data_IF_625704987046
#
_entry.id   IF_625704987046
#
_cell.length_a   1.000
_cell.length_b   1.000
_cell.length_c   1.000
_cell.angle_alpha   90.00
_cell.angle_beta   90.00
_cell.angle_gamma   90.00
#
_symmetry.space_group_name_H-M   'P 1'
#
loop_
_entity.id
_entity.type
_entity.pdbx_description
1 polymer ?
#
# COMPACT_ATOMS: atom_id res chain seq x y z
N UNK A 1 41.95 17.48 -4.23
CA UNK A 1 40.92 16.26 -4.17
C UNK A 1 39.59 17.31 -4.04
N UNK A 2 38.47 17.05 -4.87
CA UNK A 2 37.14 17.72 -4.71
C UNK A 2 36.44 17.15 -3.88
N UNK A 3 35.81 18.18 -3.20
CA UNK A 3 35.16 18.06 -1.50
C UNK A 3 33.84 17.42 -2.22
N UNK A 4 33.12 16.26 -1.29
CA UNK A 4 32.06 15.83 -1.04
C UNK A 4 30.79 17.16 -0.33
N UNK A 5 29.73 17.31 -1.00
CA UNK A 5 29.08 18.15 -0.47
C UNK A 5 27.33 17.82 -0.41
N UNK A 6 26.66 18.15 0.26
CA UNK A 6 25.21 18.45 0.09
C UNK A 6 24.36 19.50 -0.10
N UNK A 7 23.20 19.46 -0.79
CA UNK A 7 22.65 20.66 -1.16
C UNK A 7 21.54 19.56 -0.46
N UNK A 8 20.64 20.75 -0.41
CA UNK A 8 19.24 21.11 -0.54
C UNK A 8 18.62 21.50 -1.95
N UNK A 9 17.37 20.46 -2.50
CA UNK A 9 17.42 20.15 -3.73
C UNK A 9 15.81 20.86 -4.30
N UNK A 10 15.55 21.72 -4.93
CA UNK A 10 14.42 22.11 -4.97
C UNK A 10 14.11 22.01 -6.67
N UNK A 11 12.67 22.56 -6.89
CA UNK A 11 12.48 22.39 -8.60
C UNK A 11 13.28 22.86 -9.57
N UNK A 12 13.91 23.79 -9.55
CA UNK A 12 15.18 24.43 -10.14
C UNK A 12 16.25 23.81 -10.14
N UNK A 13 16.47 22.67 -9.65
CA UNK A 13 18.30 22.10 -9.03
C UNK A 13 18.42 21.45 -10.61
N UNK A 14 18.36 21.66 -11.83
CA UNK A 14 18.36 20.62 -12.72
C UNK A 14 19.18 19.91 -13.14
N UNK A 15 20.70 19.89 -11.75
CA UNK A 15 21.95 18.64 -11.68
C UNK A 15 21.29 17.79 -11.43
N UNK A 16 20.48 17.58 -10.55
CA UNK A 16 20.06 16.75 -9.49
C UNK A 16 18.49 15.81 -10.38
N UNK A 17 17.96 16.60 -11.39
CA UNK A 17 16.99 15.66 -12.05
C UNK A 17 17.23 14.31 -12.53
N UNK A 18 18.27 13.87 -13.15
CA UNK A 18 18.48 13.25 -14.09
C UNK A 18 18.42 11.93 -12.93
N UNK A 19 18.75 12.23 -11.55
CA UNK A 19 18.56 11.22 -10.64
C UNK A 19 17.67 11.02 -9.87
N UNK A 20 16.56 11.98 -10.37
CA UNK A 20 14.72 11.77 -9.56
C UNK A 20 13.97 11.87 -10.66
N UNK A 21 13.23 10.20 -10.36
CA UNK A 21 12.25 9.70 -11.49
C UNK A 21 11.20 10.88 -11.29
N UNK A 22 10.78 11.29 -12.37
CA UNK A 22 9.37 12.13 -13.37
C UNK A 22 8.37 12.61 -12.13
N UNK A 23 8.01 11.24 -11.69
CA UNK A 23 6.71 11.18 -10.43
C UNK A 23 7.22 11.95 -8.99
N UNK A 24 8.72 11.91 -9.06
CA UNK A 24 9.53 12.69 -7.59
C UNK A 24 9.62 13.70 -7.90
N UNK A 25 9.72 14.42 -9.03
CA UNK A 25 10.46 15.36 -9.44
C UNK A 25 9.47 16.72 -9.36
N UNK A 26 7.78 16.32 -9.31
CA UNK A 26 6.59 16.76 -9.25
C UNK A 26 6.68 17.15 -7.86
N UNK A 27 7.36 16.48 -7.23
CA UNK A 27 6.94 16.77 -5.54
C UNK A 27 8.62 17.98 -5.18
N UNK A 28 9.09 18.02 -6.04
CA UNK A 28 10.19 18.86 -5.69
C UNK A 28 9.99 20.70 -4.84
N UNK A 29 10.24 20.71 -3.79
CA UNK A 29 9.84 22.41 -3.78
C UNK A 29 8.33 22.52 -2.70
N UNK A 30 7.91 21.28 -2.50
CA UNK A 30 6.69 21.22 -1.92
C UNK A 30 6.91 21.34 -0.40
N UNK A 31 6.41 22.05 0.55
CA UNK A 31 6.31 22.26 1.67
C UNK A 31 6.54 20.49 2.77
N UNK A 32 5.79 19.50 2.24
CA UNK A 32 5.73 18.41 2.65
C UNK A 32 6.99 18.01 2.40
N UNK A 33 7.92 17.84 1.18
CA UNK A 33 9.27 17.40 0.88
C UNK A 33 10.21 17.85 1.16
N UNK A 34 11.21 16.96 1.18
CA UNK A 34 12.46 17.22 1.77
C UNK A 34 13.32 15.98 0.74
N UNK A 35 14.32 17.31 -0.51
CA UNK A 35 15.03 16.43 -0.91
C UNK A 35 16.70 16.75 -0.69
N UNK A 36 17.14 15.97 -0.55
CA UNK A 36 19.09 15.75 -0.43
C UNK A 36 19.42 15.40 -1.62
N UNK A 37 20.79 16.14 -2.09
CA UNK A 37 21.32 15.66 -3.54
C UNK A 37 23.06 15.78 -2.81
N UNK A 38 23.52 15.05 -3.40
CA UNK A 38 25.09 15.12 -2.89
C UNK A 38 26.25 14.97 -4.45
N UNK A 39 27.17 16.22 -4.37
CA UNK A 39 27.73 15.91 -5.25
C UNK A 39 29.30 16.15 -5.02
N UNK A 40 30.34 15.78 -5.90
CA UNK A 40 31.72 16.07 -5.70
C UNK A 40 31.87 17.03 -6.60
N UNK A 41 32.44 18.07 -5.94
CA UNK A 41 33.02 19.59 -6.71
C UNK A 41 31.04 19.62 -7.43
N UNK A 42 31.13 20.22 -8.35
CA UNK A 42 30.14 20.47 -9.09
C UNK A 42 29.49 19.33 -9.77
N UNK A 43 29.83 18.33 -9.60
CA UNK A 43 29.09 16.67 -10.39
C UNK A 43 28.37 16.19 -9.26
N UNK A 44 27.07 15.85 -9.58
CA UNK A 44 26.05 15.44 -9.03
C UNK A 44 26.10 14.34 -8.34
N UNK A 45 25.70 13.43 -7.96
CA UNK A 45 26.09 12.01 -7.92
C UNK A 45 24.92 11.18 -7.02
N UNK A 46 23.88 11.93 -6.69
CA UNK A 46 22.86 11.14 -6.12
C UNK A 46 21.99 12.09 -5.29
N UNK A 47 20.88 11.62 -5.36
CA UNK A 47 19.77 12.42 -4.32
C UNK A 47 18.96 10.90 -3.65
N UNK A 48 18.49 11.80 -2.62
CA UNK A 48 17.43 11.03 -1.59
C UNK A 48 16.40 12.07 -0.90
N UNK A 49 14.95 11.18 -0.87
CA UNK A 49 13.67 12.09 -0.80
C UNK A 49 12.78 11.72 -0.07
N UNK A 50 12.46 12.39 0.79
CA UNK A 50 11.66 12.17 2.18
C UNK A 50 10.01 13.42 1.66
N UNK A 51 9.38 12.37 2.49
CA UNK A 51 7.97 13.07 2.39
C UNK A 51 7.17 13.17 3.60
N UNK A 52 6.36 14.01 4.16
CA UNK A 52 6.05 14.36 5.48
C UNK A 52 4.49 13.44 5.40
N UNK A 53 4.16 12.57 6.22
CA UNK A 53 2.81 12.31 6.38
C UNK A 53 2.04 12.85 7.08
N UNK A 54 0.28 12.44 7.09
CA UNK A 54 -0.56 12.46 7.99
C UNK A 54 -0.07 11.70 9.47
N UNK A 55 0.12 13.11 10.28
CA UNK A 55 0.82 12.82 11.33
C UNK A 55 2.03 13.57 11.58
N UNK A 56 2.90 14.24 10.64
CA UNK A 56 3.84 14.87 11.14
C UNK A 56 4.92 14.42 10.98
N UNK A 57 5.00 13.19 10.73
CA UNK A 57 6.02 12.00 10.82
C UNK A 57 6.74 12.06 9.17
N UNK A 58 8.00 11.23 9.05
CA UNK A 58 8.01 11.61 7.52
C UNK A 58 8.33 10.18 6.91
N UNK A 59 8.42 9.63 5.43
CA UNK A 59 8.19 8.99 4.76
C UNK A 59 9.51 8.80 3.55
N UNK A 60 10.57 7.96 3.99
CA UNK A 60 11.46 8.12 2.97
C UNK A 60 11.15 7.32 1.42
N UNK A 61 10.59 8.18 0.28
CA UNK A 61 10.15 7.71 -0.69
C UNK A 61 11.10 7.31 -2.00
N UNK A 62 12.49 8.12 -1.70
CA UNK A 62 13.65 7.34 -2.47
C UNK A 62 14.67 7.66 -2.23
N UNK A 63 15.98 6.96 -2.55
CA UNK A 63 17.02 7.01 -2.68
C UNK A 63 18.19 6.26 -3.66
N UNK A 64 18.88 6.98 -4.15
CA UNK A 64 19.91 6.89 -5.16
C UNK A 64 21.02 6.99 -5.56
N UNK A 65 21.87 6.50 -6.14
CA UNK A 65 23.27 6.80 -6.17
C UNK A 65 23.47 6.75 -7.14
N UNK A 66 24.09 7.22 -8.09
CA UNK A 66 24.78 6.84 -9.56
C UNK A 66 26.11 5.68 -8.94
N UNK A 67 25.75 4.54 -9.74
CA UNK A 67 26.95 3.65 -10.32
C UNK A 67 27.98 3.71 -9.75
N UNK A 68 28.76 4.76 -10.21
CA UNK A 68 30.28 5.46 -10.26
C UNK A 68 30.64 5.70 -9.26
N UNK A 69 29.63 6.16 -8.09
CA UNK A 69 29.71 6.66 -6.85
C UNK A 69 29.35 6.15 -5.69
N UNK A 70 29.07 4.66 -6.32
CA UNK A 70 28.62 3.26 -5.39
C UNK A 70 29.76 2.85 -4.54
N UNK A 71 29.85 2.05 -3.20
CA UNK A 71 30.64 1.72 -2.41
C UNK A 71 31.23 2.28 -1.43
N UNK A 72 31.28 3.41 -2.03
CA UNK A 72 32.73 4.31 -1.19
C UNK A 72 31.81 5.12 0.06
N UNK A 73 30.32 4.78 0.56
CA UNK A 73 29.47 5.38 1.50
C UNK A 73 29.18 6.02 1.68
N UNK A 74 28.77 6.51 0.30
CA UNK A 74 27.94 7.94 -0.36
C UNK A 74 26.53 7.98 0.22
N UNK A 75 26.14 6.62 -0.14
CA UNK A 75 24.38 6.23 0.43
C UNK A 75 23.91 6.74 1.26
N UNK A 76 25.22 6.04 2.50
CA UNK A 76 24.72 6.59 3.83
C UNK A 76 24.99 7.85 3.98
N UNK A 77 26.20 8.52 3.61
CA UNK A 77 26.42 9.94 3.74
C UNK A 77 24.68 11.23 3.42
N UNK A 78 24.29 10.50 1.95
CA UNK A 78 23.64 11.22 1.47
C UNK A 78 22.07 11.13 2.89
N UNK A 79 21.73 9.99 3.47
CA UNK A 79 20.35 9.49 3.65
C UNK A 79 20.96 9.86 5.16
N UNK A 80 22.02 10.64 6.05
CA UNK A 80 22.11 10.92 7.31
C UNK A 80 21.76 12.86 7.11
N UNK A 81 22.54 12.94 6.23
CA UNK A 81 22.08 14.46 5.37
C UNK A 81 20.85 14.39 5.72
N UNK A 82 20.11 13.89 4.82
CA UNK A 82 18.51 13.95 4.55
C UNK A 82 18.11 13.78 6.34
N UNK A 83 18.39 13.00 7.25
CA UNK A 83 18.24 13.05 8.37
C UNK A 83 18.21 14.24 9.15
N UNK A 84 19.41 14.61 9.11
CA UNK A 84 19.38 15.91 9.74
C UNK A 84 18.66 17.18 9.25
N UNK A 85 18.06 17.25 8.25
CA UNK A 85 17.44 18.00 7.34
C UNK A 85 15.92 17.61 7.74
N UNK A 86 15.65 16.60 8.04
CA UNK A 86 14.08 16.03 8.90
C UNK A 86 14.45 16.24 10.17
N UNK A 87 15.46 15.90 10.56
CA UNK A 87 15.31 16.68 12.55
C UNK A 87 15.51 18.09 12.67
N UNK A 88 15.86 18.68 11.77
CA UNK A 88 15.65 20.51 12.15
C UNK A 88 14.26 20.80 11.49
N UNK A 89 14.14 20.12 10.67
CA UNK A 89 12.27 20.74 10.60
C UNK A 89 11.37 19.92 11.61
N UNK A 90 11.64 18.70 12.56
CA UNK A 90 11.23 18.29 13.70
C UNK A 90 10.40 17.17 14.01
N UNK A 91 10.93 16.41 13.19
CA UNK A 91 10.73 15.01 12.69
C UNK A 91 10.80 14.38 13.43
N UNK A 92 10.12 13.42 14.41
CA UNK A 92 10.09 12.73 15.34
C UNK A 92 10.40 10.89 14.70
N UNK A 93 9.95 10.87 13.73
CA UNK A 93 10.25 9.20 13.04
C UNK A 93 10.45 9.69 12.03
N UNK A 94 11.22 8.98 11.21
CA UNK A 94 11.12 8.64 9.19
C UNK A 94 10.87 7.32 9.12
N UNK A 95 10.27 6.28 8.43
CA UNK A 95 9.81 5.29 7.99
C UNK A 95 10.47 5.37 6.57
N UNK A 96 11.02 3.97 6.27
CA UNK A 96 11.45 3.61 4.99
C UNK A 96 10.71 2.36 4.98
N UNK A 97 9.69 2.25 3.54
CA UNK A 97 9.02 1.25 3.14
C UNK A 97 9.18 0.93 1.99
N UNK A 98 9.50 -0.80 1.71
CA UNK A 98 10.24 -1.15 0.49
C UNK A 98 9.68 -2.23 0.07
N UNK A 99 9.82 -2.84 -0.78
CA UNK A 99 9.70 -4.23 -1.43
C UNK A 99 10.80 -4.77 -1.84
N UNK A 100 11.54 -5.80 -1.41
CA UNK A 100 12.56 -6.47 -1.63
C UNK A 100 13.33 -6.35 -2.88
N UNK A 101 11.92 -7.01 -3.76
CA UNK A 101 11.95 -7.53 -4.93
C UNK A 101 12.21 -6.06 -6.25
N UNK A 102 11.93 -5.09 -5.83
CA UNK A 102 11.71 -3.90 -6.19
C UNK A 102 13.35 -2.93 -5.91
N UNK A 103 13.99 -3.39 -4.76
CA UNK A 103 15.18 -3.27 -5.00
C UNK A 103 16.34 -3.80 -6.07
N UNK A 104 16.75 -3.30 -7.12
CA UNK A 104 18.06 -3.54 -7.94
C UNK A 104 19.24 -3.67 -7.20
N UNK A 105 19.52 -3.23 -5.71
CA UNK A 105 20.53 -3.77 -4.79
C UNK A 105 19.95 -4.36 -3.18
N UNK A 106 19.04 -5.58 -3.42
CA UNK A 106 18.42 -5.22 -2.29
C UNK A 106 19.25 -5.35 -1.02
N UNK A 107 20.27 -5.95 -0.99
CA UNK A 107 21.08 -6.02 0.38
C UNK A 107 22.04 -4.68 0.59
N UNK A 108 22.02 -4.13 -0.20
CA UNK A 108 22.55 -2.54 -0.20
C UNK A 108 22.29 -1.08 0.26
N UNK A 109 20.90 -1.60 -0.22
CA UNK A 109 19.58 -0.24 0.44
C UNK A 109 19.37 -1.06 1.80
N UNK A 110 19.32 -2.18 1.93
CA UNK A 110 19.40 -2.39 3.25
C UNK A 110 20.31 -2.11 4.29
N UNK A 111 21.57 -2.62 3.98
CA UNK A 111 22.96 -1.69 4.37
C UNK A 111 23.08 -0.64 5.10
N UNK A 112 22.70 0.46 3.83
CA UNK A 112 22.47 1.81 3.99
C UNK A 112 21.63 2.19 4.93
N UNK A 113 20.72 1.78 5.16
CA UNK A 113 19.29 2.09 5.93
C UNK A 113 20.23 1.36 7.36
N UNK A 114 20.60 0.44 7.60
CA UNK A 114 21.01 0.10 8.82
C UNK A 114 22.37 0.70 9.09
N UNK A 115 23.23 0.96 8.67
CA UNK A 115 24.40 2.04 9.06
C UNK A 115 23.90 3.48 9.20
N UNK A 116 22.58 4.02 8.87
CA UNK A 116 22.25 5.47 9.44
C UNK A 116 21.50 5.10 10.42
N UNK A 117 21.55 3.75 11.18
CA UNK A 117 20.84 3.89 11.95
C UNK A 117 19.34 3.57 12.08
N UNK A 118 18.43 3.28 10.80
CA UNK A 118 17.39 2.76 10.95
C UNK A 118 17.13 1.15 11.72
N UNK A 119 15.56 1.04 12.38
CA UNK A 119 15.30 -0.67 12.76
C UNK A 119 15.62 -1.33 11.84
N UNK A 120 16.09 -2.97 12.56
CA UNK A 120 15.48 -4.18 11.58
C UNK A 120 14.18 -3.82 10.75
N UNK A 121 14.39 -4.06 9.59
CA UNK A 121 12.71 -4.72 8.42
C UNK A 121 11.92 -5.38 9.32
N UNK A 122 10.40 -4.52 9.57
CA UNK A 122 9.67 -5.69 9.84
C UNK A 122 8.69 -5.67 9.02
N UNK A 123 7.76 -6.74 8.43
CA UNK A 123 7.13 -6.74 7.14
C UNK A 123 5.41 -6.00 7.92
N UNK A 124 5.12 -5.28 6.87
CA UNK A 124 3.87 -4.51 7.45
C UNK A 124 2.65 -4.46 6.47
N UNK A 125 2.98 -5.08 5.04
CA UNK A 125 2.10 -5.80 4.48
C UNK A 125 2.80 -6.52 3.30
N UNK A 126 1.41 -7.72 2.84
CA UNK A 126 2.11 -8.74 1.75
C UNK A 126 0.68 -8.47 1.11
N UNK A 127 1.25 -8.00 -0.60
CA UNK A 127 0.33 -7.72 -1.25
C UNK A 127 0.50 -9.17 -2.55
N UNK A 128 -0.92 -9.68 -2.43
CA UNK A 128 -0.90 -11.03 -3.48
C UNK A 128 -1.43 -10.49 -5.00
N UNK A 129 -0.98 -10.93 -6.06
CA UNK A 129 -1.87 -10.97 -7.30
C UNK A 129 -2.10 -12.47 -7.90
N UNK A 130 -2.58 -12.82 -8.63
CA UNK A 130 -3.47 -13.84 -9.89
C UNK A 130 -4.67 -13.17 -10.66
N UNK A 131 -4.75 -14.24 -11.41
CA UNK A 131 -5.62 -13.98 -12.42
C UNK A 131 -7.28 -14.70 -11.75
N UNK A 132 -7.82 -14.32 -12.24
CA UNK A 132 -9.41 -14.15 -12.17
C UNK A 132 -10.14 -15.94 -11.81
N UNK A 133 -9.40 -16.46 -13.27
CA UNK A 133 -9.89 -17.86 -13.55
C UNK A 133 -9.14 -19.30 -12.64
N UNK A 134 -7.75 -18.29 -11.83
CA UNK A 134 -7.20 -19.03 -10.74
C UNK A 134 -8.03 -19.55 -9.44
N UNK A 135 -8.76 -18.25 -8.64
CA UNK A 135 -9.83 -18.25 -7.69
C UNK A 135 -10.11 -19.33 -7.59
N UNK A 136 -10.83 -20.00 -6.29
CA UNK A 136 -11.28 -20.75 -6.52
C UNK A 136 -12.59 -20.31 -5.99
N UNK A 137 -13.72 -21.34 -6.48
CA UNK A 137 -14.74 -20.74 -6.28
C UNK A 137 -15.41 -21.29 -4.94
N UNK A 138 -15.72 -20.31 -4.04
CA UNK A 138 -16.24 -20.33 -2.40
C UNK A 138 -18.01 -20.69 -2.36
N UNK A 139 -17.78 -22.10 -1.78
CA UNK A 139 -19.05 -22.95 -1.43
C UNK A 139 -19.77 -22.30 -0.36
N UNK A 140 -20.90 -21.71 0.12
CA UNK A 140 -21.42 -21.46 1.19
C UNK A 140 -22.81 -21.83 1.07
N UNK A 141 -22.89 -22.76 2.41
CA UNK A 141 -24.88 -23.62 2.57
C UNK A 141 -25.68 -22.34 2.72
N UNK A 142 -26.71 -22.32 1.66
CA UNK A 142 -27.79 -21.36 1.88
C UNK A 142 -28.10 -21.00 3.49
N UNK A 143 -28.63 -20.04 3.70
CA UNK A 143 -29.01 -19.45 5.02
C UNK A 143 -30.02 -18.73 4.82
N UNK A 144 -31.51 -18.51 5.50
CA UNK A 144 -32.58 -18.19 5.57
C UNK A 144 -32.10 -16.75 6.42
N UNK A 145 -30.98 -16.48 7.31
CA UNK A 145 -30.96 -15.36 7.58
C UNK A 145 -30.01 -14.60 7.58
N UNK A 146 -29.16 -15.19 5.69
CA UNK A 146 -28.05 -14.27 5.16
C UNK A 146 -28.62 -13.77 3.85
N UNK A 147 -28.37 -12.50 4.20
CA UNK A 147 -28.37 -12.40 2.68
C UNK A 147 -27.18 -11.34 1.76
N UNK A 148 -26.77 -11.22 0.36
CA UNK A 148 -25.91 -11.12 0.14
C UNK A 148 -26.09 -9.97 -1.01
N UNK A 149 -26.15 -8.42 -0.75
CA UNK A 149 -26.38 -7.66 -2.17
C UNK A 149 -25.18 -7.10 -2.66
N UNK A 150 -25.48 -6.96 -3.72
CA UNK A 150 -24.25 -5.79 -4.50
C UNK A 150 -24.47 -4.84 -4.27
N UNK A 151 -23.37 -3.99 -4.04
CA UNK A 151 -23.17 -2.02 -3.53
C UNK A 151 -24.37 -1.63 -4.53
N UNK A 152 -24.41 -2.18 -5.79
CA UNK A 152 -24.99 -1.17 -6.92
C UNK A 152 -26.88 -1.62 -6.86
N UNK A 153 -27.20 -3.04 -6.02
CA UNK A 153 -28.49 -3.41 -6.13
C UNK A 153 -29.03 -3.14 -4.71
N UNK A 154 -27.86 -2.84 -3.74
CA UNK A 154 -28.74 -2.39 -2.22
C UNK A 154 -30.15 -1.84 -1.92
N UNK A 155 -30.82 -3.03 -1.07
CA UNK A 155 -31.64 -2.12 -1.11
C UNK A 155 -32.09 -0.61 0.02
N UNK A 156 -32.51 -0.12 0.13
CA UNK A 156 -32.35 1.29 0.76
C UNK A 156 -32.13 1.25 2.06
N UNK A 157 -32.65 0.06 2.93
CA UNK A 157 -32.40 -0.40 4.31
C UNK A 157 -31.11 -0.64 4.90
N UNK A 158 -30.56 -1.54 3.80
CA UNK A 158 -29.20 -1.96 3.54
C UNK A 158 -28.21 -0.63 3.41
N UNK A 159 -28.08 0.15 2.61
CA UNK A 159 -27.42 1.31 2.26
C UNK A 159 -27.52 2.16 3.94
N UNK A 160 -28.87 2.36 4.24
CA UNK A 160 -29.06 3.61 5.37
C UNK A 160 -28.48 2.35 6.48
N UNK A 161 -28.59 1.47 6.53
CA UNK A 161 -27.71 0.61 7.69
C UNK A 161 -25.95 1.06 7.25
N UNK A 162 -25.17 0.75 6.24
CA UNK A 162 -24.03 1.18 6.08
C UNK A 162 -24.33 2.46 6.15
N UNK A 163 -24.50 3.69 6.13
CA UNK A 163 -24.16 4.75 6.18
C UNK A 163 -24.57 5.42 8.18
N UNK A 164 -25.32 4.68 8.36
CA UNK A 164 -25.12 4.58 9.99
C UNK A 164 -23.90 4.24 10.57
N UNK A 165 -23.57 2.96 10.43
CA UNK A 165 -22.20 2.60 10.90
C UNK A 165 -21.18 3.43 10.85
N UNK A 166 -21.06 3.88 9.20
CA UNK A 166 -19.95 5.00 8.48
C UNK A 166 -20.04 5.98 9.88
N UNK A 167 -21.10 6.96 9.94
CA UNK A 167 -21.45 7.88 10.71
C UNK A 167 -21.03 7.76 12.26
N UNK A 168 -21.29 7.06 13.03
CA UNK A 168 -20.67 6.22 14.07
C UNK A 168 -19.27 6.07 14.02
N UNK A 169 -18.66 5.99 13.30
CA UNK A 169 -17.50 5.63 13.19
C UNK A 169 -17.01 4.05 13.41
N UNK A 170 -17.93 3.30 13.65
CA UNK A 170 -17.59 1.92 13.76
C UNK A 170 -16.89 0.96 12.57
N UNK A 171 -16.84 1.47 11.22
CA UNK A 171 -16.11 0.90 10.44
C UNK A 171 -14.87 1.51 10.13
N UNK A 172 -13.81 0.77 9.93
CA UNK A 172 -12.38 1.05 9.70
C UNK A 172 -11.96 1.69 7.87
N UNK A 173 -11.29 3.07 7.87
CA UNK A 173 -11.15 3.61 6.89
C UNK A 173 -11.29 2.35 5.51
N UNK A 174 -11.20 1.51 5.77
CA UNK A 174 -10.91 0.54 4.15
C UNK A 174 -12.22 -0.04 3.64
N UNK A 175 -13.03 0.06 5.02
CA UNK A 175 -14.54 -0.35 4.30
C UNK A 175 -15.28 0.58 4.12
N UNK A 176 -15.05 2.22 3.90
CA UNK A 176 -15.39 3.30 3.51
C UNK A 176 -15.39 3.42 1.88
N UNK A 177 -16.60 3.48 1.04
CA UNK A 177 -16.28 3.42 -0.32
C UNK A 177 -15.97 4.66 -0.27
N UNK A 178 -16.11 6.09 -0.13
CA UNK A 178 -15.63 7.36 0.07
C UNK A 178 -13.85 7.29 -0.49
N UNK A 179 -13.49 6.25 0.45
CA UNK A 179 -11.77 6.10 0.29
C UNK A 179 -11.12 5.22 -1.50
N UNK A 180 -11.75 4.81 -2.10
CA UNK A 180 -11.82 4.15 -3.16
C UNK A 180 -12.21 4.94 -4.20
N UNK A 181 -10.51 4.67 -5.13
CA UNK A 181 -11.09 5.73 -6.24
C UNK A 181 -11.92 5.83 -7.24
N UNK A 182 -11.79 4.74 -7.85
CA UNK A 182 -12.68 3.59 -8.82
C UNK A 182 -13.64 2.51 -8.49
N UNK A 183 -14.86 2.30 -7.26
CA UNK A 183 -15.31 1.67 -6.68
C UNK A 183 -16.26 0.91 -7.67
N UNK A 184 -16.07 -0.29 -7.58
CA UNK A 184 -16.96 -1.59 -8.40
C UNK A 184 -17.90 -1.98 -7.86
N UNK A 185 -19.13 -0.68 -7.85
CA UNK A 185 -19.71 -1.33 -7.08
C UNK A 185 -21.05 -2.31 -7.55
N UNK A 186 -20.63 -2.90 -8.64
CA UNK A 186 -21.14 -4.43 -8.91
C UNK A 186 -20.56 -4.92 -8.22
N UNK A 187 -19.23 -5.68 -7.79
CA UNK A 187 -18.84 -6.58 -7.28
C UNK A 187 -18.34 -6.32 -6.09
N UNK A 188 -18.43 -5.03 -5.67
CA UNK A 188 -18.57 -4.60 -3.93
C UNK A 188 -20.02 -4.97 -3.60
N UNK A 189 -20.11 -5.51 -2.23
CA UNK A 189 -20.80 -6.33 -1.99
C UNK A 189 -21.13 -5.30 -0.16
N UNK A 190 -21.95 -6.08 0.56
CA UNK A 190 -23.02 -5.64 1.64
C UNK A 190 -23.90 -7.54 2.15
N UNK A 191 -23.63 -7.31 3.35
CA UNK A 191 -23.81 -9.03 3.78
C UNK A 191 -25.07 -8.59 5.17
N UNK A 192 -26.15 -9.30 4.91
CA UNK A 192 -27.21 -8.88 5.99
C UNK A 192 -27.12 -10.25 7.06
N UNK A 193 -27.02 -10.15 8.00
CA UNK A 193 -27.36 -11.67 8.87
C UNK A 193 -28.60 -11.04 9.85
N UNK A 194 -29.76 -11.41 10.02
CA UNK A 194 -30.83 -11.65 11.05
C UNK A 194 -31.35 -10.23 10.70
N UNK A 195 -31.20 -9.49 9.60
CA UNK A 195 -31.92 -8.13 9.09
C UNK A 195 -30.50 -6.92 9.88
N UNK A 196 -29.70 -7.61 10.06
CA UNK A 196 -28.08 -6.42 10.54
C UNK A 196 -27.13 -6.37 9.43
N UNK A 197 -26.62 -5.65 9.24
CA UNK A 197 -25.43 -5.40 8.72
C UNK A 197 -24.02 -6.11 9.05
N UNK A 198 -23.68 -7.31 8.49
CA UNK A 198 -22.82 -8.06 9.35
C UNK A 198 -21.42 -8.27 9.22
N UNK A 199 -21.66 -7.06 7.21
CA UNK A 199 -20.32 -7.50 7.02
C UNK A 199 -20.26 -6.42 5.29
N UNK A 200 -19.02 -6.04 4.96
CA UNK A 200 -18.58 -5.36 3.97
C UNK A 200 -17.11 -5.70 3.17
N UNK A 201 -18.04 -5.92 1.71
CA UNK A 201 -16.39 -6.59 0.79
C UNK A 201 -16.35 -5.83 -0.35
N UNK A 202 -15.40 -4.37 -0.48
CA UNK A 202 -15.10 -3.57 -1.61
C UNK A 202 -14.33 -3.93 -1.95
N UNK A 203 -14.63 -3.80 -3.34
CA UNK A 203 -13.79 -4.04 -4.51
C UNK A 203 -13.56 -2.49 -5.56
N UNK A 204 -12.16 -2.19 -5.58
CA UNK A 204 -11.86 -0.76 -6.72
C UNK A 204 -11.48 -1.37 -7.64
N UNK A 205 -11.49 -0.62 -9.12
CA UNK A 205 -11.17 -0.79 -10.33
C UNK A 205 -9.53 -0.20 -10.43
N UNK A 206 -8.79 -1.20 -10.93
CA UNK A 206 -7.63 -1.07 -11.26
C UNK A 206 -7.11 -1.02 -12.93
N UNK A 207 -6.80 0.08 -13.79
CA UNK A 207 -7.00 -0.62 -14.99
C UNK A 207 -7.83 -1.56 -15.26
N UNK A 208 -7.68 -2.28 -16.33
CA UNK A 208 -8.81 -3.38 -16.13
C UNK A 208 -8.58 -4.70 -15.50
N UNK A 209 -7.88 -4.49 -14.22
CA UNK A 209 -8.06 -5.36 -13.14
C UNK A 209 -8.52 -4.80 -12.03
N UNK A 210 -8.89 -6.22 -11.35
CA UNK A 210 -9.78 -6.13 -9.72
C UNK A 210 -8.76 -5.54 -8.71
N UNK A 211 -8.92 -4.87 -7.81
CA UNK A 211 -8.38 -4.15 -6.18
C UNK A 211 -9.29 -4.87 -5.31
N UNK A 212 -8.85 -5.97 -4.19
CA UNK A 212 -9.90 -6.47 -3.52
C UNK A 212 -9.56 -5.16 -2.33
N UNK A 213 -9.87 -4.20 -2.16
CA UNK A 213 -9.55 -3.01 -1.57
C UNK A 213 -9.91 -3.23 -0.14
N UNK A 214 -11.14 -3.88 0.30
CA UNK A 214 -11.17 -4.10 1.84
C UNK A 214 -12.52 -5.08 2.00
N UNK A 215 -12.09 -6.37 2.92
CA UNK A 215 -13.22 -7.23 3.45
C UNK A 215 -13.12 -6.83 4.98
N UNK A 216 -14.26 -6.12 5.41
CA UNK A 216 -14.74 -6.19 6.91
C UNK A 216 -16.33 -6.73 7.17
N UNK A 217 -15.55 -7.79 8.55
CA UNK A 217 -17.43 -8.46 9.48
C UNK A 217 -16.96 -7.54 10.60
N UNK A 218 -18.39 -7.45 10.60
CA UNK A 218 -18.40 -6.41 12.14
C UNK A 218 -18.24 -7.39 13.31
N UNK A 219 -17.37 -7.10 14.34
CA UNK A 219 -16.88 -8.10 15.40
C UNK A 219 -17.67 -8.88 16.19
N UNK A 220 -19.41 -8.54 15.84
CA UNK A 220 -20.01 -9.50 16.51
C UNK A 220 -20.52 -11.12 15.36
N UNK A 221 -20.05 -10.52 14.03
CA UNK A 221 -20.53 -11.53 13.41
C UNK A 221 -19.36 -12.67 12.39
N UNK A 222 -17.75 -12.04 13.43
CA UNK A 222 -16.73 -13.01 13.23
C UNK A 222 -16.77 -14.23 13.42
N UNK A 223 -15.96 -15.59 12.44
CA UNK A 223 -16.37 -16.82 12.88
C UNK A 223 -17.10 -17.73 12.41
N UNK A 224 -18.21 -16.43 11.73
CA UNK A 224 -19.29 -16.83 10.69
C UNK A 224 -19.18 -17.32 9.22
N UNK A 225 -20.36 -17.10 9.04
CA UNK A 225 -20.31 -17.09 7.10
C UNK A 225 -19.82 -15.81 6.58
N UNK A 226 -20.68 -15.40 7.19
CA UNK A 226 -20.41 -13.67 6.90
C UNK A 226 -19.50 -13.03 5.35
N UNK A 227 -18.06 -13.12 5.88
CA UNK A 227 -17.02 -13.16 4.94
C UNK A 227 -17.24 -14.35 3.58
N UNK A 228 -17.35 -15.55 3.78
CA UNK A 228 -17.10 -16.57 2.87
C UNK A 228 -18.31 -16.09 2.33
N UNK A 229 -19.59 -15.29 2.57
CA UNK A 229 -20.43 -15.42 1.89
C UNK A 229 -20.52 -13.90 0.56
N UNK A 230 -19.98 -12.98 1.65
CA UNK A 230 -19.62 -11.70 0.25
C UNK A 230 -18.55 -11.86 -0.10
N UNK A 231 -17.53 -13.02 -0.37
CA UNK A 231 -16.09 -13.50 -1.52
C UNK A 231 -17.06 -14.26 -2.37
N UNK A 232 -17.79 -15.44 -1.60
CA UNK A 232 -18.76 -16.58 -2.75
C UNK A 232 -19.52 -15.70 -3.60
N UNK A 233 -20.01 -14.55 -3.25
CA UNK A 233 -21.22 -13.53 -4.34
C UNK A 233 -20.03 -12.83 -5.10
N UNK A 234 -19.22 -12.25 -4.80
CA UNK A 234 -18.59 -11.10 -5.46
C UNK A 234 -17.44 -11.97 -6.44
N UNK A 235 -17.18 -12.89 -6.11
CA UNK A 235 -16.34 -14.11 -7.20
C UNK A 235 -16.96 -14.68 -8.10
N UNK A 236 -18.01 -15.22 -8.04
CA UNK A 236 -19.05 -15.81 -8.63
C UNK A 236 -19.46 -14.61 -9.53
N UNK A 237 -20.20 -12.80 -9.08
CA UNK A 237 -20.92 -12.13 -10.15
C UNK A 237 -19.05 -11.56 -10.82
N UNK A 238 -17.71 -11.59 -10.53
CA UNK A 238 -16.51 -10.85 -11.12
C UNK A 238 -16.55 -11.85 -12.65
N UNK A 239 -16.45 -13.24 -11.80
CA UNK A 239 -16.56 -14.86 -13.32
C UNK A 239 -17.43 -14.93 -14.28
N UNK A 240 -18.51 -13.81 -14.03
CA UNK A 240 -19.45 -14.08 -14.59
C UNK A 240 -19.67 -12.87 -15.69
N UNK A 241 -19.19 -11.53 -15.33
CA UNK A 241 -19.14 -10.85 -16.38
C UNK A 241 -17.40 -10.25 -16.54
N UNK A 242 -16.58 -10.67 -16.71
CA UNK A 242 -15.08 -10.46 -16.57
C UNK A 242 -14.10 -11.81 -17.09
N UNK A 243 -13.27 -11.59 -18.08
CA UNK A 243 -12.19 -12.15 -18.24
C UNK A 243 -11.02 -13.45 -17.56
N UNK A 244 -11.25 -14.66 -17.69
CA UNK A 244 -10.67 -15.11 -17.02
C UNK A 244 -8.91 -14.87 -16.59
N UNK A 245 -8.73 -14.15 -17.81
CA UNK A 245 -7.40 -13.37 -16.85
C UNK A 245 -7.25 -12.43 -16.61
N UNK A 246 -8.25 -11.44 -16.03
CA UNK A 246 -8.69 -10.55 -15.52
C UNK A 246 -7.81 -10.35 -14.69
N UNK A 247 -6.45 -9.75 -13.81
CA UNK A 247 -5.79 -9.69 -12.66
C UNK A 247 -6.47 -9.23 -11.18
N UNK A 248 -6.27 -9.56 -10.69
CA UNK A 248 -6.67 -9.53 -9.36
C UNK A 248 -5.71 -9.56 -8.05
N UNK A 249 -5.91 -8.14 -7.23
CA UNK A 249 -4.91 -8.04 -6.28
C UNK A 249 -5.81 -7.96 -5.27
N UNK A 250 -4.92 -8.25 -3.93
CA UNK A 250 -5.20 -7.79 -2.87
C UNK A 250 -4.12 -7.60 -1.97
N UNK A 251 -4.27 -7.09 -0.57
CA UNK A 251 -3.05 -6.52 0.08
C UNK A 251 -3.66 -7.32 1.63
N UNK A 252 -2.86 -7.74 2.38
CA UNK A 252 -3.20 -8.21 3.76
C UNK A 252 -1.92 -7.28 4.60
N UNK A 253 -2.58 -6.76 5.84
CA UNK A 253 -2.21 -6.49 6.53
C UNK A 253 -1.87 -6.59 8.21
N UNK A 254 -2.83 -7.76 8.19
CA UNK A 254 -2.47 -8.07 9.16
C UNK A 254 -2.78 -10.04 9.09
N UNK A 255 -2.92 -10.95 10.16
CA UNK A 255 -2.73 -12.32 9.76
C UNK A 255 -3.70 -12.58 9.11
N UNK A 256 -4.96 -12.71 9.54
CA UNK A 256 -6.33 -12.94 9.21
C UNK A 256 -6.40 -12.63 7.81
N UNK A 257 -6.30 -11.38 7.05
CA UNK A 257 -6.32 -11.02 5.71
C UNK A 257 -4.93 -11.69 4.99
N UNK A 258 -4.06 -11.81 5.77
CA UNK A 258 -2.86 -12.67 5.21
C UNK A 258 -2.93 -14.60 4.61
N UNK A 259 -3.63 -15.04 6.04
CA UNK A 259 -4.53 -16.54 5.65
C UNK A 259 -5.44 -16.43 4.50
N UNK A 260 -6.43 -15.60 4.68
CA UNK A 260 -6.85 -15.61 4.16
C UNK A 260 -7.16 -15.41 2.31
N UNK A 261 -5.84 -14.47 2.11
CA UNK A 261 -5.50 -14.29 0.26
C UNK A 261 -4.40 -15.49 0.25
N UNK A 262 -3.40 -16.16 1.15
CA UNK A 262 -2.91 -17.46 0.92
C UNK A 262 -3.85 -18.21 0.23
N UNK A 263 -4.84 -18.37 0.75
CA UNK A 263 -5.62 -19.82 0.69
C UNK A 263 -6.46 -19.40 -0.79
N UNK A 264 -6.86 -18.13 -0.75
CA UNK A 264 -7.61 -17.75 -1.91
C UNK A 264 -6.71 -17.46 -3.11
N UNK A 265 -5.55 -16.67 -2.96
CA UNK A 265 -5.19 -15.77 -4.12
C UNK A 265 -3.69 -16.83 -4.27
N UNK A 266 -3.10 -17.73 -4.01
CA UNK A 266 -1.89 -18.11 -4.01
C UNK A 266 -2.24 -19.64 -4.75
N UNK A 267 -3.19 -20.31 -5.06
CA UNK A 267 -3.79 -21.34 -5.78
C UNK A 267 -3.05 -21.67 -7.16
N UNK A 268 -3.32 -20.68 -7.88
CA UNK A 268 -2.60 -20.38 -9.38
C UNK A 268 -1.29 -20.13 -9.70
N UNK A 269 -0.76 -21.00 -10.74
CA UNK A 269 0.51 -21.32 -11.55
C UNK A 269 0.78 -19.54 -11.89
N UNK A 270 0.02 -18.66 -11.70
CA UNK A 270 0.66 -17.26 -12.17
C UNK A 270 0.19 -16.38 -10.73
N UNK A 271 0.11 -16.91 -9.35
CA UNK A 271 0.33 -16.22 -8.06
C UNK A 271 1.44 -15.58 -7.84
N UNK A 272 1.66 -14.45 -7.65
CA UNK A 272 3.02 -13.74 -6.71
C UNK A 272 2.37 -12.82 -5.76
N UNK A 273 3.56 -13.25 -4.86
CA UNK A 273 3.34 -12.58 -3.25
C UNK A 273 4.38 -12.19 -3.05
N UNK A 274 4.01 -10.51 -2.17
CA UNK A 274 5.12 -9.70 -2.58
C UNK A 274 5.60 -9.08 -1.55
N UNK A 275 6.09 -9.14 -0.22
CA UNK A 275 6.35 -8.76 1.16
C UNK A 275 6.55 -7.23 1.09
N UNK A 276 5.78 -5.93 1.70
CA UNK A 276 6.37 -4.81 1.80
C UNK A 276 7.12 -5.08 3.53
N UNK A 277 8.60 -4.38 3.52
CA UNK A 277 8.71 -4.00 4.33
C UNK A 277 9.35 -2.61 4.41
N UNK A 278 8.74 -2.38 6.23
CA UNK A 278 9.25 -0.79 6.52
C UNK A 278 9.96 -1.59 8.08
N UNK A 279 11.50 -0.68 7.83
CA UNK A 279 12.33 0.28 8.86
C UNK A 279 12.36 1.76 9.23
N UNK A 280 12.45 1.79 10.69
CA UNK A 280 12.06 2.84 11.75
C UNK A 280 13.59 3.62 11.52
N UNK A 281 13.27 4.60 11.40
CA UNK A 281 14.49 5.71 12.41
C UNK A 281 14.11 6.64 13.47
N UNK A 282 14.29 6.51 14.40
CA UNK A 282 13.85 7.44 16.02
C UNK A 282 15.33 8.38 15.86
N UNK A 283 14.73 9.97 15.92
CA UNK A 283 15.36 10.55 16.27
C UNK A 283 15.60 10.98 17.78
#
# INVERSE_FOLDING_TARGET
MERLTLWLVGSEDKAFSQYIPENFRAMLGRDDTVCVGAAYGTSACGAALAQREQGGDYCLRYIFVDPKARLCGLGTYLLRGLLGQLCARGAREVKAIYSPSMLENGKQTLGILERAGFSRPKAVSTSFSTQLGDIPDVSVPPSPSLAVYSVLDAPPEVQNAYQVLLGSGALPDFANLAYLTHPWKELSSFCMENGVLSGIFLIDRKGEGCHLAGLYVLPAFRGGRTAAALLAQSIRTAKAILPPETEVWASAIDRNAFSLCDKLLLRGNRAVKETELCSIYRF
#
